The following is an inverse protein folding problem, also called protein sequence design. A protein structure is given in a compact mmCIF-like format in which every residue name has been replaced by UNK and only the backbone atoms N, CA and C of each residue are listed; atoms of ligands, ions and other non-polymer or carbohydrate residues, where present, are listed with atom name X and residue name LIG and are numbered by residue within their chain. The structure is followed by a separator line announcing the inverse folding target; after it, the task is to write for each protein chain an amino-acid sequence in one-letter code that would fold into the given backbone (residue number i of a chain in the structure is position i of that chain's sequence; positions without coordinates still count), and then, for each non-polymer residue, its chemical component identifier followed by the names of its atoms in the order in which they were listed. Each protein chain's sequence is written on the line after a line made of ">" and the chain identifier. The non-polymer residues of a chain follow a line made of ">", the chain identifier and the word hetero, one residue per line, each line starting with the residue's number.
data_IF_727507112486
#
_entry.id   IF_727507112486
#
_cell.length_a   1.000
_cell.length_b   1.000
_cell.length_c   1.000
_cell.angle_alpha   90.00
_cell.angle_beta   90.00
_cell.angle_gamma   90.00
#
_symmetry.space_group_name_H-M   'P 1'
#
loop_
_entity.id
_entity.type
_entity.pdbx_description
1 polymer ?
#
# COMPACT_ATOMS: atom_id res chain seq x y z
N UNK A 1 -1.43 2.09 -29.55
CA UNK A 1 -2.43 2.33 -28.28
C UNK A 1 -2.03 3.41 -27.18
N UNK A 2 -2.20 4.40 -27.24
CA UNK A 2 -1.91 5.21 -25.96
C UNK A 2 -2.80 5.19 -24.45
N UNK A 3 -1.06 4.36 -23.64
CA UNK A 3 -1.64 4.00 -22.82
C UNK A 3 -1.58 5.03 -21.15
N UNK A 4 -1.58 6.29 -21.65
CA UNK A 4 -1.30 7.01 -20.61
C UNK A 4 -2.92 6.99 -20.10
N UNK A 5 -3.00 7.03 -18.83
CA UNK A 5 -3.48 7.70 -17.69
C UNK A 5 -2.97 8.83 -16.49
N UNK A 6 -4.10 9.36 -16.12
CA UNK A 6 -3.70 10.70 -14.90
C UNK A 6 -4.77 9.73 -13.62
N UNK A 7 -4.09 9.73 -12.62
CA UNK A 7 -3.87 9.64 -11.27
C UNK A 7 -3.67 10.55 -10.32
N UNK A 8 -4.45 11.14 -10.13
CA UNK A 8 -4.95 12.70 -8.91
C UNK A 8 -4.02 13.49 -9.22
N UNK A 9 -4.28 14.00 -10.62
CA UNK A 9 -3.55 15.08 -11.53
C UNK A 9 -1.52 14.71 -11.59
N UNK A 10 -1.13 13.54 -11.36
CA UNK A 10 0.02 12.78 -11.89
C UNK A 10 -0.01 12.22 -13.50
N UNK A 11 0.86 12.38 -14.25
CA UNK A 11 -0.16 11.67 -15.75
C UNK A 11 1.52 10.25 -15.70
N UNK A 12 0.97 9.25 -15.74
CA UNK A 12 2.07 7.86 -15.77
C UNK A 12 1.38 7.79 -17.64
N UNK A 13 2.79 6.97 -17.86
CA UNK A 13 2.76 6.69 -19.27
C UNK A 13 2.03 5.57 -19.56
N UNK A 14 1.57 4.49 -18.77
CA UNK A 14 0.68 3.56 -18.67
C UNK A 14 0.36 2.95 -17.33
N UNK A 15 -0.92 2.15 -16.76
CA UNK A 15 -1.94 2.23 -16.00
C UNK A 15 -0.72 0.59 -15.11
N UNK A 16 0.37 0.51 -15.80
CA UNK A 16 1.04 -0.65 -14.94
C UNK A 16 2.30 0.10 -13.66
N UNK A 17 1.23 -0.61 -12.35
CA UNK A 17 2.15 -0.16 -11.29
C UNK A 17 2.26 -1.69 -10.47
N UNK A 18 3.95 -2.32 -9.66
CA UNK A 18 4.30 -2.84 -8.66
C UNK A 18 3.31 -2.62 -6.97
N UNK A 19 3.14 -3.72 -6.73
CA UNK A 19 2.44 -3.55 -5.08
C UNK A 19 3.85 -3.06 -4.20
N UNK A 20 3.43 -2.57 -3.59
CA UNK A 20 4.29 -2.05 -2.30
C UNK A 20 4.65 -3.35 -1.70
N UNK A 21 6.20 -4.01 -1.69
CA UNK A 21 6.26 -4.88 -0.61
C UNK A 21 6.45 -5.73 -1.22
N UNK A 22 6.10 -6.16 -2.60
CA UNK A 22 6.53 -7.40 -3.44
C UNK A 22 7.64 -6.93 -4.32
N UNK A 23 8.20 -5.96 -4.18
CA UNK A 23 8.91 -5.30 -5.41
C UNK A 23 10.32 -4.54 -4.43
N UNK A 24 10.43 -4.48 -3.58
CA UNK A 24 11.44 -3.71 -2.68
C UNK A 24 11.34 -2.19 -3.20
N UNK A 25 12.36 -1.61 -3.38
CA UNK A 25 12.15 -0.29 -3.97
C UNK A 25 12.99 -0.71 -5.07
N UNK A 26 13.00 -1.72 -6.30
CA UNK A 26 12.92 -1.49 -7.40
C UNK A 26 14.20 -2.26 -7.61
N UNK A 27 15.33 -2.23 -6.68
CA UNK A 27 16.90 -1.94 -7.30
C UNK A 27 17.15 -3.75 -7.61
N UNK A 28 16.58 -4.79 -6.93
CA UNK A 28 16.78 -6.08 -7.08
C UNK A 28 15.83 -6.19 -8.36
N UNK A 29 14.86 -6.11 -8.86
CA UNK A 29 13.98 -6.64 -9.66
C UNK A 29 14.62 -5.81 -11.11
N UNK A 30 15.31 -4.98 -10.69
CA UNK A 30 15.68 -4.11 -12.40
C UNK A 30 16.85 -4.60 -12.74
N UNK A 31 17.12 -5.75 -12.40
CA UNK A 31 18.16 -7.11 -12.97
C UNK A 31 16.93 -7.83 -13.71
N UNK A 32 15.73 -7.78 -13.67
CA UNK A 32 14.98 -8.67 -14.17
C UNK A 32 13.58 -8.20 -15.34
N UNK A 33 13.45 -7.08 -15.12
CA UNK A 33 12.24 -5.59 -15.69
C UNK A 33 13.14 -4.49 -15.87
N UNK A 34 12.84 -4.33 -16.54
CA UNK A 34 13.14 -2.56 -17.26
C UNK A 34 12.11 -1.91 -16.91
N UNK A 35 12.65 -1.02 -15.38
CA UNK A 35 11.78 -0.39 -14.93
C UNK A 35 11.02 0.88 -15.92
N UNK A 36 11.54 1.41 -16.76
CA UNK A 36 11.23 2.65 -18.03
C UNK A 36 10.22 1.88 -18.65
N UNK A 37 9.34 0.89 -18.44
CA UNK A 37 8.42 0.51 -19.10
C UNK A 37 7.10 -0.07 -17.83
N UNK A 38 7.16 0.49 -16.59
CA UNK A 38 6.44 0.76 -15.94
C UNK A 38 5.54 2.12 -15.62
N UNK A 39 4.43 2.68 -15.37
CA UNK A 39 3.92 3.99 -15.07
C UNK A 39 4.11 4.24 -14.06
N UNK A 40 4.17 3.26 -12.83
CA UNK A 40 5.20 3.75 -11.69
C UNK A 40 5.65 2.38 -10.91
N UNK A 41 6.45 2.92 -10.10
CA UNK A 41 7.14 2.06 -8.92
C UNK A 41 6.44 2.38 -7.25
N UNK A 42 6.02 1.10 -7.02
CA UNK A 42 5.39 1.92 -5.65
C UNK A 42 6.63 1.11 -4.46
N UNK A 43 6.83 2.00 -4.03
CA UNK A 43 8.06 1.12 -3.09
C UNK A 43 7.75 0.11 -1.94
N UNK A 44 8.65 -0.30 -1.42
CA UNK A 44 8.46 -0.85 -0.49
C UNK A 44 7.93 0.23 0.86
N UNK A 45 7.37 0.03 1.92
CA UNK A 45 7.04 0.59 3.24
C UNK A 45 8.34 1.46 3.89
N UNK A 46 8.57 2.42 3.88
CA UNK A 46 9.18 3.26 4.94
C UNK A 46 8.63 4.16 5.91
N UNK A 47 9.64 3.86 6.91
CA UNK A 47 9.22 4.24 8.31
C UNK A 47 10.26 5.59 8.82
N UNK A 48 10.03 6.68 9.71
CA UNK A 48 10.43 7.77 9.88
C UNK A 48 11.93 6.98 10.72
N UNK A 49 12.25 5.36 11.16
CA UNK A 49 13.33 4.73 11.45
C UNK A 49 14.02 3.26 10.54
N UNK A 50 15.01 3.04 11.12
CA UNK A 50 14.95 0.99 10.61
C UNK A 50 14.09 0.48 11.16
N UNK A 51 13.18 -0.96 10.14
CA UNK A 51 12.62 -1.46 11.16
C UNK A 51 13.17 -2.70 10.68
N UNK A 52 14.02 -3.50 11.91
CA UNK A 52 13.91 -5.51 11.69
C UNK A 52 13.30 -6.56 11.13
N UNK A 53 11.83 -5.79 11.25
CA UNK A 53 10.32 -7.00 11.03
C UNK A 53 10.43 -8.19 12.17
N UNK A 54 10.22 -8.98 11.92
CA UNK A 54 9.38 -9.65 12.12
C UNK A 54 10.18 -11.42 12.24
N UNK A 55 10.51 -12.07 13.34
CA UNK A 55 11.56 -13.49 13.50
C UNK A 55 11.02 -14.27 12.62
N UNK A 56 11.70 -15.10 12.14
CA UNK A 56 11.52 -15.68 11.15
C UNK A 56 11.66 -17.43 11.72
N UNK A 57 10.71 -17.93 11.22
CA UNK A 57 10.18 -18.14 9.70
C UNK A 57 9.10 -17.04 9.57
N UNK A 58 8.74 -16.14 8.16
CA UNK A 58 7.86 -15.48 8.16
C UNK A 58 7.81 -15.40 6.51
N UNK A 59 7.83 -16.62 6.17
CA UNK A 59 6.74 -16.91 4.78
C UNK A 59 6.38 -18.34 4.53
N UNK A 60 5.24 -18.16 4.52
CA UNK A 60 4.81 -19.60 4.30
C UNK A 60 3.76 -19.59 2.83
N UNK A 61 4.12 -20.71 2.21
CA UNK A 61 2.71 -21.22 0.97
C UNK A 61 1.85 -21.33 1.51
N UNK A 62 0.64 -21.15 0.68
CA UNK A 62 -0.82 -21.63 1.29
C UNK A 62 -0.97 -21.92 0.04
N UNK A 63 -2.47 -22.71 -0.17
CA UNK A 63 -3.22 -22.93 -0.97
C UNK A 63 -3.66 -21.66 -2.08
N UNK A 64 -2.84 -21.38 -3.54
CA UNK A 64 -3.63 -20.31 -4.17
C UNK A 64 -2.81 -19.47 -3.74
N UNK A 65 -2.15 -19.03 -2.85
CA UNK A 65 -0.94 -18.11 -2.82
C UNK A 65 0.19 -18.38 -1.63
N UNK A 66 -0.12 -17.14 -1.12
CA UNK A 66 1.39 -16.70 -0.24
C UNK A 66 1.04 -16.04 1.08
N UNK A 67 1.34 -16.58 2.11
CA UNK A 67 1.16 -16.15 3.47
C UNK A 67 2.79 -15.36 4.14
N UNK A 68 2.49 -14.39 4.43
CA UNK A 68 4.10 -13.70 5.06
C UNK A 68 3.46 -12.77 6.36
N UNK A 69 4.38 -12.50 6.79
CA UNK A 69 4.83 -11.97 8.36
C UNK A 69 5.92 -11.00 8.38
N UNK A 70 6.40 -10.28 7.28
CA UNK A 70 7.65 -9.66 7.54
C UNK A 70 8.01 -8.66 8.17
N UNK A 71 6.59 -8.12 8.75
CA UNK A 71 6.79 -6.91 9.45
C UNK A 71 7.46 -5.52 9.17
N UNK A 72 6.99 -5.04 8.04
CA UNK A 72 7.67 -4.05 7.66
C UNK A 72 8.83 -3.84 7.43
N UNK A 73 10.03 -5.26 7.37
CA UNK A 73 11.44 -4.59 7.13
C UNK A 73 11.81 -3.59 6.39
N UNK A 74 12.52 -2.63 6.94
CA UNK A 74 13.15 -0.84 6.32
C UNK A 74 13.82 -0.14 6.67
N UNK A 75 14.58 0.11 5.86
CA UNK A 75 15.68 1.09 6.15
C UNK A 75 15.72 2.14 6.71
N UNK A 76 14.53 2.25 6.92
CA UNK A 76 13.85 3.82 7.72
C UNK A 76 14.23 5.51 6.12
N UNK A 77 13.32 6.55 6.69
CA UNK A 77 13.39 7.34 5.76
C UNK A 77 14.76 8.02 5.23
N UNK A 78 15.90 7.85 5.84
CA UNK A 78 16.72 8.82 5.54
C UNK A 78 18.02 8.12 5.05
N UNK A 79 17.70 6.94 5.43
CA UNK A 79 18.51 5.76 4.19
C UNK A 79 17.80 5.76 2.50
N UNK A 80 16.71 5.73 2.75
CA UNK A 80 15.41 5.86 1.77
C UNK A 80 15.61 6.79 0.59
N UNK A 81 15.75 7.89 1.22
CA UNK A 81 15.83 9.11 0.58
C UNK A 81 17.58 9.74 0.02
N UNK A 82 18.46 8.54 1.00
CA UNK A 82 19.43 9.54 0.19
C UNK A 82 19.92 7.93 -1.10
N UNK A 83 19.53 6.42 -0.66
CA UNK A 83 19.49 5.93 -1.52
C UNK A 83 18.59 5.27 -2.72
N UNK A 84 17.80 5.04 -2.18
CA UNK A 84 16.49 4.46 -2.97
C UNK A 84 15.98 5.57 -4.14
N UNK A 85 15.78 6.63 -3.63
CA UNK A 85 15.29 7.62 -4.64
C UNK A 85 16.24 8.39 -5.11
N UNK A 86 17.48 8.24 -5.49
CA UNK A 86 18.16 8.59 -6.35
C UNK A 86 18.65 7.21 -7.19
N UNK A 87 18.39 5.92 -7.05
CA UNK A 87 18.34 4.40 -7.72
C UNK A 87 17.27 4.90 -8.48
N UNK A 88 16.02 5.35 -8.29
CA UNK A 88 14.53 5.22 -9.08
C UNK A 88 14.96 6.35 -9.73
N UNK A 89 15.43 7.45 -9.44
CA UNK A 89 15.55 8.20 -11.00
C UNK A 89 16.45 8.44 -11.75
N UNK A 90 17.14 7.69 -11.95
CA UNK A 90 17.44 6.88 -13.29
C UNK A 90 17.03 6.64 -14.27
N UNK A 91 15.25 6.11 -14.20
CA UNK A 91 14.61 5.22 -14.51
C UNK A 91 13.28 6.59 -15.17
N UNK A 92 12.80 6.39 -15.77
CA UNK A 92 11.66 7.02 -16.40
C UNK A 92 10.75 6.23 -16.15
N UNK A 93 9.99 6.50 -14.46
CA UNK A 93 8.92 5.51 -14.36
C UNK A 93 8.62 7.00 -12.76
N UNK A 94 7.43 6.51 -12.76
CA UNK A 94 6.82 7.31 -11.49
C UNK A 94 6.88 6.88 -9.97
N UNK A 95 7.37 7.81 -9.04
CA UNK A 95 7.73 7.10 -7.75
C UNK A 95 6.89 7.41 -6.67
N UNK A 96 6.01 6.50 -6.38
CA UNK A 96 5.05 6.11 -4.92
C UNK A 96 6.17 5.78 -4.24
N UNK A 97 6.22 6.71 -2.78
CA UNK A 97 6.46 5.89 -1.78
C UNK A 97 5.29 5.52 -0.43
N UNK A 98 6.03 4.45 -0.36
CA UNK A 98 4.87 3.77 0.39
C UNK A 98 4.92 4.05 2.13
N UNK A 99 4.36 4.42 2.53
CA UNK A 99 4.42 4.97 3.63
C UNK A 99 3.78 4.11 4.84
N UNK A 100 4.69 4.36 6.25
CA UNK A 100 4.33 3.00 7.21
C UNK A 100 4.54 3.79 8.42
N UNK A 101 3.52 3.27 9.59
CA UNK A 101 3.61 4.02 10.95
C UNK A 101 3.06 3.01 11.70
N UNK A 102 3.73 3.50 13.10
CA UNK A 102 2.62 2.70 14.01
C UNK A 102 2.08 3.38 15.00
N UNK A 103 2.14 4.84 15.22
CA UNK A 103 1.57 6.17 15.09
C UNK A 103 1.16 7.29 14.48
N UNK A 104 0.53 8.22 14.66
CA UNK A 104 0.38 9.20 13.51
C UNK A 104 1.47 10.15 13.61
N UNK A 105 2.02 10.21 14.72
CA UNK A 105 3.54 10.99 14.38
C UNK A 105 4.59 10.54 13.63
N UNK A 106 4.38 8.90 13.60
CA UNK A 106 5.55 8.60 12.55
C UNK A 106 5.30 8.58 11.04
N UNK A 107 3.93 8.61 10.82
CA UNK A 107 3.26 8.93 9.57
C UNK A 107 3.60 10.60 9.29
N UNK A 108 3.07 11.41 10.00
CA UNK A 108 3.62 12.80 9.92
C UNK A 108 5.42 12.91 9.79
N UNK A 109 5.76 12.56 10.40
CA UNK A 109 7.26 12.53 10.51
C UNK A 109 7.89 12.18 9.02
N UNK A 110 7.39 11.27 8.63
CA UNK A 110 7.85 10.49 7.45
C UNK A 110 7.70 11.38 6.35
N UNK A 111 5.98 11.51 6.05
CA UNK A 111 5.36 12.43 4.96
C UNK A 111 6.04 13.73 4.63
N UNK A 112 6.10 14.63 5.71
CA UNK A 112 7.10 16.05 6.50
C UNK A 112 8.98 15.42 5.46
N UNK A 113 9.21 14.41 5.76
CA UNK A 113 10.95 14.36 5.16
C UNK A 113 10.37 14.13 3.90
N UNK A 114 9.55 13.61 3.33
CA UNK A 114 9.71 13.41 1.65
C UNK A 114 9.07 14.69 0.74
N UNK A 115 8.64 15.67 1.76
CA UNK A 115 7.61 16.59 1.18
C UNK A 115 8.83 17.46 -0.18
N UNK A 116 9.90 17.56 0.19
CA UNK A 116 10.80 18.21 -0.73
C UNK A 116 11.83 17.20 -1.47
N UNK A 117 11.52 16.20 -1.69
CA UNK A 117 11.96 15.05 -2.12
C UNK A 117 11.70 14.49 -3.77
N UNK A 118 12.23 14.52 -4.58
CA UNK A 118 11.96 14.11 -5.91
C UNK A 118 11.12 13.43 -6.19
N UNK A 119 9.71 13.17 -5.56
CA UNK A 119 8.84 11.86 -5.86
C UNK A 119 7.74 12.27 -5.97
N UNK A 120 7.06 11.40 -6.82
CA UNK A 120 5.56 11.77 -7.25
C UNK A 120 4.48 11.53 -6.64
N UNK A 121 4.12 10.53 -6.09
CA UNK A 121 3.44 10.32 -5.01
C UNK A 121 3.12 9.40 -3.61
N UNK A 122 2.40 9.90 -2.80
CA UNK A 122 3.00 9.01 -1.45
C UNK A 122 1.46 8.35 -1.11
N UNK A 123 2.24 6.68 -0.82
CA UNK A 123 0.84 5.81 -0.96
C UNK A 123 1.11 5.31 0.87
N UNK A 124 0.15 5.99 1.52
CA UNK A 124 -0.12 6.01 2.45
C UNK A 124 -0.81 4.55 3.66
N UNK A 125 0.11 3.71 4.14
CA UNK A 125 -0.44 1.99 4.30
C UNK A 125 -0.75 1.99 5.62
N UNK A 126 -1.98 2.31 5.81
CA UNK A 126 -3.25 1.90 6.74
C UNK A 126 -3.20 0.48 7.28
N UNK A 127 -3.01 -0.02 6.65
CA UNK A 127 -2.76 -1.81 7.29
C UNK A 127 -2.06 -2.32 7.91
N UNK A 128 -1.35 -1.83 8.66
CA UNK A 128 -0.31 -2.23 9.53
C UNK A 128 -0.91 -2.94 10.34
N UNK A 129 -0.59 -4.54 10.79
CA UNK A 129 -1.73 -5.15 11.83
C UNK A 129 -1.30 -5.26 13.04
N UNK A 130 0.27 -4.68 13.13
CA UNK A 130 0.87 -4.88 14.02
C UNK A 130 0.44 -3.76 15.09
N UNK A 131 -0.55 -3.05 15.78
CA UNK A 131 -0.14 -2.41 17.21
C UNK A 131 -0.17 -3.51 18.65
N UNK A 132 0.91 -2.99 19.09
CA UNK A 132 1.22 -3.85 20.29
C UNK A 132 0.16 -2.50 21.37
N UNK A 133 -0.49 -3.94 22.04
CA UNK A 133 -1.50 -3.89 23.44
C UNK A 133 -2.70 -2.58 22.83
N UNK A 134 -3.92 -3.08 22.17
CA UNK A 134 -5.35 -2.41 22.56
C UNK A 134 -5.51 -1.62 21.19
N UNK A 135 -4.86 -1.12 20.50
CA UNK A 135 -5.36 -0.42 19.66
C UNK A 135 -6.00 -1.32 18.19
N UNK A 136 -7.29 -1.07 17.70
CA UNK A 136 -7.32 -1.56 16.43
C UNK A 136 -6.68 -0.64 15.55
N UNK A 137 -5.99 -1.76 14.39
CA UNK A 137 -5.02 -1.11 13.34
C UNK A 137 -6.13 -0.10 12.62
N UNK A 138 -4.94 1.10 12.47
CA UNK A 138 -5.52 2.38 12.09
C UNK A 138 -6.45 2.10 11.00
N UNK A 139 -6.66 1.47 9.82
CA UNK A 139 -7.67 1.40 8.65
C UNK A 139 -8.85 0.39 9.08
N UNK A 140 -8.98 0.21 10.07
CA UNK A 140 -10.37 -0.35 10.88
C UNK A 140 -11.48 0.69 11.10
N UNK A 141 -10.92 1.70 11.82
CA UNK A 141 -11.52 3.10 12.19
C UNK A 141 -11.89 4.15 11.10
N UNK A 142 -12.67 4.03 10.59
CA UNK A 142 -13.51 5.18 9.62
C UNK A 142 -12.94 6.40 10.12
N UNK A 143 -13.27 7.08 11.33
CA UNK A 143 -12.90 8.01 12.21
C UNK A 143 -11.23 8.59 12.33
N UNK A 144 -10.49 7.28 12.94
CA UNK A 144 -9.04 7.54 13.11
C UNK A 144 -8.28 7.55 11.05
N UNK A 145 -9.13 7.28 10.42
CA UNK A 145 -9.03 7.28 8.85
C UNK A 145 -8.80 8.50 8.54
N UNK A 146 -9.67 9.28 8.46
CA UNK A 146 -10.13 10.23 8.44
C UNK A 146 -9.49 11.36 8.99
N UNK A 147 -9.47 11.16 10.25
CA UNK A 147 -8.37 12.52 10.77
C UNK A 147 -6.60 12.31 10.54
N UNK A 148 -6.32 10.79 10.34
CA UNK A 148 -5.33 10.59 9.97
C UNK A 148 -4.94 11.15 8.34
N UNK A 149 -5.60 11.06 7.84
CA UNK A 149 -5.72 11.31 6.54
C UNK A 149 -5.87 12.94 6.18
N UNK A 150 -6.54 13.86 7.04
CA UNK A 150 -6.60 15.38 6.92
C UNK A 150 -5.33 15.79 7.79
N UNK A 151 -4.54 15.24 8.71
CA UNK A 151 -3.32 15.54 9.11
C UNK A 151 -2.32 15.07 8.07
N UNK A 152 -1.94 14.32 7.10
CA UNK A 152 -1.29 13.74 6.36
C UNK A 152 -1.08 15.23 5.52
N UNK A 153 -2.69 15.50 5.09
CA UNK A 153 -2.66 16.14 4.04
C UNK A 153 -2.22 17.89 3.91
N UNK A 154 -2.91 17.99 5.27
CA UNK A 154 -2.15 19.83 5.51
C UNK A 154 -0.33 19.92 5.22
N UNK A 155 0.50 18.50 5.62
CA UNK A 155 1.32 18.54 5.44
C UNK A 155 2.14 18.28 4.03
N UNK A 156 1.52 16.87 3.54
CA UNK A 156 1.89 16.87 2.35
C UNK A 156 1.66 17.52 0.92
N UNK A 157 2.87 18.07 0.48
CA UNK A 157 3.31 18.38 -1.18
C UNK A 157 2.58 17.69 -2.28
N UNK A 158 3.05 16.46 -2.10
CA UNK A 158 2.72 15.38 -3.27
C UNK A 158 1.10 15.12 -3.18
N UNK A 159 0.95 13.99 -4.31
CA UNK A 159 -0.80 13.23 -4.09
C UNK A 159 -0.30 12.30 -3.14
N UNK A 160 -1.16 12.14 -2.28
CA UNK A 160 -1.47 11.02 -1.56
C UNK A 160 -2.62 10.12 -1.77
N UNK A 161 -2.24 8.53 -1.83
CA UNK A 161 -3.14 7.56 -2.08
C UNK A 161 -2.97 6.69 -0.46
N UNK A 162 -4.76 6.40 -0.34
CA UNK A 162 -4.82 6.16 0.27
C UNK A 162 -4.63 4.27 0.42
N UNK A 163 -3.93 3.54 1.20
CA UNK A 163 -4.45 2.14 1.06
C UNK A 163 -4.83 1.63 1.98
N UNK A 164 -5.92 1.00 1.57
CA UNK A 164 -6.78 0.34 2.71
C UNK A 164 -6.75 -1.48 2.75
N UNK A 165 -6.82 -1.28 4.06
CA UNK A 165 -7.00 -3.19 4.46
C UNK A 165 -8.15 -3.81 3.91
N UNK A 166 -8.12 -5.37 3.63
CA UNK A 166 -9.51 -5.70 3.53
C UNK A 166 -9.97 -6.07 4.53
N UNK A 167 -9.04 -6.17 5.63
CA UNK A 167 -9.87 -6.72 7.06
C UNK A 167 -10.55 -5.99 7.97
N UNK A 168 -11.90 -5.64 7.05
CA UNK A 168 -13.48 -4.74 7.77
C UNK A 168 -14.73 -5.31 7.29
N UNK A 169 -15.29 -4.77 8.07
CA UNK A 169 -16.68 -5.29 7.49
C UNK A 169 -17.40 -4.81 6.27
N UNK A 170 -17.20 -3.38 5.98
CA UNK A 170 -17.37 -2.39 4.92
C UNK A 170 -16.54 -1.75 4.27
N UNK A 171 -16.07 -1.92 3.14
CA UNK A 171 -14.58 -1.01 2.85
C UNK A 171 -14.67 -0.01 2.43
N UNK A 172 -16.24 0.39 2.27
CA UNK A 172 -16.95 1.44 1.27
C UNK A 172 -16.72 2.47 2.73
N UNK A 173 -16.99 2.65 3.94
CA UNK A 173 -16.77 2.85 5.34
C UNK A 173 -15.74 3.54 5.07
N UNK A 174 -14.85 2.84 5.01
CA UNK A 174 -12.74 3.37 5.36
C UNK A 174 -12.91 4.22 4.09
N UNK A 175 -13.77 3.47 2.89
CA UNK A 175 -12.92 4.72 1.47
C UNK A 175 -13.52 5.80 1.72
N UNK A 176 -14.48 6.50 2.24
CA UNK A 176 -15.51 7.76 2.31
C UNK A 176 -14.80 8.30 3.60
N UNK A 177 -14.01 7.84 4.78
CA UNK A 177 -13.93 8.23 5.63
C UNK A 177 -12.00 8.72 4.96
N UNK A 178 -11.61 7.93 4.18
CA UNK A 178 -10.20 8.55 4.05
C UNK A 178 -10.63 9.80 2.36
N UNK A 179 -11.70 9.99 1.92
CA UNK A 179 -11.69 10.63 0.90
C UNK A 179 -12.66 11.95 1.85
N UNK A 180 -13.02 11.65 2.62
CA UNK A 180 -13.69 12.95 3.86
C UNK A 180 -12.49 13.48 4.27
N UNK A 181 -11.18 12.91 5.02
CA UNK A 181 -9.73 13.26 5.49
C UNK A 181 -9.19 14.19 4.11
N UNK A 182 -9.44 13.86 2.75
CA UNK A 182 -8.79 14.58 1.57
C UNK A 182 -7.74 13.82 1.14
N UNK A 183 -8.09 12.45 0.91
CA UNK A 183 -7.26 11.68 -0.15
C UNK A 183 -7.89 11.93 -1.34
N UNK A 184 -6.22 11.83 -1.80
CA UNK A 184 -6.14 12.29 -4.02
C UNK A 184 -6.50 10.96 -4.79
N UNK A 185 -6.64 9.68 -4.24
CA UNK A 185 -6.49 8.78 -4.56
C UNK A 185 -6.96 7.50 -3.17
N UNK A 186 -7.61 6.66 -4.07
CA UNK A 186 -7.24 4.80 -3.12
C UNK A 186 -6.27 3.84 -3.85
N UNK A 187 -5.91 2.53 -2.65
CA UNK A 187 -5.27 1.64 -3.28
C UNK A 187 -5.83 0.49 -2.37
N UNK A 188 -5.98 -0.44 -3.23
CA UNK A 188 -6.96 -1.66 -2.70
C UNK A 188 -6.04 -2.77 -3.74
N UNK A 189 -6.46 -4.15 -2.72
CA UNK A 189 -6.43 -3.80 -1.12
C UNK A 189 -4.82 -4.35 -0.82
N UNK A 190 -4.89 -3.97 0.55
CA UNK A 190 -3.49 -4.85 1.70
C UNK A 190 -4.05 -6.57 1.38
N UNK A 191 -3.01 -7.45 2.28
CA UNK A 191 -3.08 -8.80 2.32
C UNK A 191 -4.77 -8.44 3.30
N UNK A 192 -4.94 -9.94 3.50
CA UNK A 192 -6.29 -10.52 4.19
C UNK A 192 -5.66 -11.76 5.17
N UNK A 193 -5.94 -11.55 6.42
CA UNK A 193 -5.26 -11.90 7.88
C UNK A 193 -5.60 -13.69 8.21
N UNK A 194 -4.56 -14.39 7.85
CA UNK A 194 -4.67 -15.91 8.16
C UNK A 194 -3.84 -16.41 8.75
N UNK A 195 -3.94 -17.96 8.91
CA UNK A 195 -2.91 -18.42 9.65
C UNK A 195 -3.11 -19.79 8.74
N UNK A 196 -1.79 -20.08 8.88
CA UNK A 196 -1.34 -21.79 8.44
C UNK A 196 -0.67 -22.52 9.66
N UNK A 197 -1.27 -24.12 10.06
CA UNK A 197 -0.53 -24.68 10.89
C UNK A 197 -0.04 -25.89 10.16
N UNK A 198 1.27 -25.65 10.68
CA UNK A 198 2.00 -27.39 10.12
C UNK A 198 1.85 -28.27 11.23
N UNK A 199 0.97 -28.91 10.76
CA UNK A 199 0.38 -30.81 11.58
C UNK A 199 1.38 -31.35 11.63
N UNK A 200 2.19 -31.68 10.98
CA UNK A 200 3.63 -32.44 11.08
C UNK A 200 4.47 -31.87 12.12
N UNK A 201 4.86 -30.89 12.23
CA UNK A 201 5.74 -29.90 13.40
C UNK A 201 4.67 -29.59 14.62
N UNK A 202 3.31 -30.00 14.58
CA UNK A 202 2.69 -29.27 15.12
C UNK A 202 2.91 -27.84 15.85
N UNK A 203 3.58 -27.08 14.70
CA UNK A 203 3.53 -25.03 15.15
C UNK A 203 2.87 -24.78 14.31
N UNK A 204 3.07 -23.18 14.32
CA UNK A 204 2.94 -22.49 13.24
C UNK A 204 3.54 -22.11 12.32
N UNK A 205 3.45 -22.34 11.12
CA UNK A 205 3.86 -21.54 9.39
C UNK A 205 4.79 -20.67 9.72
N UNK A 206 4.33 -19.37 10.30
CA UNK A 206 5.75 -18.40 10.60
C UNK A 206 5.26 -18.12 11.94
N UNK A 207 6.24 -17.42 12.22
CA UNK A 207 7.00 -17.12 13.73
C UNK A 207 5.59 -16.29 14.66
N UNK A 208 5.06 -15.28 13.66
CA UNK A 208 4.10 -14.65 14.22
C UNK A 208 2.97 -15.23 14.32
N UNK A 209 2.10 -16.60 14.02
CA UNK A 209 1.36 -16.97 14.14
C UNK A 209 0.18 -16.59 12.80
N UNK A 210 0.28 -15.70 12.73
CA UNK A 210 -0.23 -14.76 11.60
C UNK A 210 0.11 -14.40 10.54
N UNK A 211 -0.46 -13.85 9.68
CA UNK A 211 0.27 -13.14 8.05
C UNK A 211 -0.92 -12.91 7.36
N UNK A 212 -0.17 -12.01 6.57
CA UNK A 212 -1.09 -11.36 5.26
C UNK A 212 -1.01 -12.51 4.05
N UNK A 213 -2.41 -12.67 3.46
CA UNK A 213 -2.42 -13.86 2.58
C UNK A 213 -2.50 -12.98 1.33
N UNK A 214 -1.87 -13.09 0.15
CA UNK A 214 -2.00 -12.70 -1.33
C UNK A 214 -1.62 -14.11 -2.20
N UNK A 215 -2.26 -13.30 -3.23
CA UNK A 215 -1.93 -14.16 -5.07
C UNK A 215 -3.62 -14.18 -5.20
N UNK A 216 -3.27 -15.53 -6.51
CA UNK A 216 -4.62 -15.65 -6.89
C UNK A 216 -5.96 -15.98 -6.03
N UNK A 217 -5.83 -16.75 -5.00
CA UNK A 217 -7.00 -16.87 -4.01
C UNK A 217 -7.58 -15.42 -3.31
N UNK A 218 -6.78 -14.00 -3.37
CA UNK A 218 -7.44 -12.81 -2.62
C UNK A 218 -7.96 -12.42 -3.85
N UNK A 219 -7.68 -12.63 -5.05
CA UNK A 219 -8.12 -11.65 -6.13
C UNK A 219 -9.81 -11.60 -6.48
N UNK A 220 -10.60 -12.73 -6.47
CA UNK A 220 -11.93 -12.26 -6.64
C UNK A 220 -12.67 -11.26 -5.36
N UNK A 221 -11.67 -11.38 -4.28
CA UNK A 221 -11.97 -10.20 -2.86
C UNK A 221 -11.76 -8.80 -3.48
N UNK A 222 -10.36 -8.72 -4.19
CA UNK A 222 -9.82 -7.67 -4.77
C UNK A 222 -11.30 -6.91 -5.39
N UNK A 223 -11.22 -7.75 -6.69
CA UNK A 223 -12.06 -7.31 -7.66
C UNK A 223 -13.92 -6.72 -6.91
N UNK A 224 -14.64 -7.38 -5.91
CA UNK A 224 -15.19 -7.38 -5.37
C UNK A 224 -15.37 -5.88 -4.79
N UNK A 225 -13.99 -5.99 -3.79
CA UNK A 225 -13.81 -4.47 -2.90
C UNK A 225 -13.75 -3.54 -3.85
N UNK A 226 -12.84 -3.36 -5.14
CA UNK A 226 -13.36 -2.56 -6.26
C UNK A 226 -14.39 -1.48 -7.01
N UNK A 227 -14.75 -2.92 -6.81
CA UNK A 227 -16.22 -2.94 -7.99
C UNK A 227 -17.08 -1.59 -6.68
N UNK A 228 -17.22 -1.94 -5.77
CA UNK A 228 -17.59 -1.66 -3.94
C UNK A 228 -17.18 -0.04 -4.01
N UNK A 229 -16.01 0.27 -4.23
CA UNK A 229 -16.02 1.86 -4.21
C UNK A 229 -16.52 2.10 -5.54
N UNK A 230 -16.41 1.73 -6.62
CA UNK A 230 -16.62 2.24 -7.60
C UNK A 230 -18.51 2.65 -7.89
N UNK A 231 -19.07 2.21 -7.03
CA UNK A 231 -20.30 2.30 -6.78
C UNK A 231 -20.81 3.58 -5.77
N UNK A 232 -19.47 4.42 -5.29
CA UNK A 232 -19.82 5.27 -4.46
C UNK A 232 -19.57 6.14 -4.98
N UNK A 233 -18.55 6.15 -6.09
CA UNK A 233 -18.51 7.58 -7.25
C UNK A 233 -19.06 7.61 -8.74
N UNK A 234 -20.38 6.67 -8.82
CA UNK A 234 -21.01 6.27 -9.49
C UNK A 234 -22.63 7.61 -9.47
N UNK A 235 -22.45 8.54 -9.28
CA UNK A 235 -23.88 9.92 -9.01
C UNK A 235 -24.31 9.66 -9.78
N UNK A 236 -23.94 9.37 -11.15
CA UNK A 236 -24.86 9.79 -12.59
C UNK A 236 -24.81 8.46 -13.55
N UNK A 237 -26.15 8.24 -13.93
CA UNK A 237 -26.11 7.07 -15.09
C UNK A 237 -25.06 7.19 -16.41
N UNK A 238 -24.29 8.53 -16.69
CA UNK A 238 -23.62 8.76 -17.70
C UNK A 238 -22.01 7.90 -17.55
N UNK A 239 -21.30 7.83 -15.84
CA UNK A 239 -20.70 7.18 -15.26
C UNK A 239 -20.35 5.81 -15.42
N UNK A 240 -21.60 5.51 -15.20
CA UNK A 240 -21.97 3.67 -16.08
C UNK A 240 -21.29 3.57 -17.68
N UNK A 241 -21.45 4.40 -18.67
CA UNK A 241 -20.65 3.87 -19.36
C UNK A 241 -19.06 4.07 -20.02
N UNK A 242 -18.78 4.42 -19.24
CA UNK A 242 -17.22 4.72 -18.84
C UNK A 242 -16.62 3.65 -17.95
N UNK A 243 -17.33 2.80 -17.37
CA UNK A 243 -16.62 1.59 -16.61
C UNK A 243 -17.03 -0.15 -17.34
N UNK A 244 -17.35 0.19 -18.53
CA UNK A 244 -17.55 -1.45 -18.88
C UNK A 244 -16.14 -1.12 -19.72
N UNK A 245 -15.34 -1.28 -18.93
CA UNK A 245 -14.16 -2.66 -19.08
C UNK A 245 -14.34 -3.56 -19.95
N UNK A 246 -14.23 -4.00 -21.33
CA UNK A 246 -14.42 -5.12 -21.95
C UNK A 246 -13.96 -6.50 -20.99
#
# INVERSE_FOLDING_TARGET
>A
MDMKVNIAGVEWKNPVTVASGTFGSGEEFSEFVDLNRLGAVTTKGVANVPWPGNPTPRVAEVYGGMMNAIGLQNPGIDLFCKRDIPFLKKYDTKIIVNVCGHAPEEYLAVVERLADEPIDMMEINISCPNVNAGFLAFGQDAKHVEELTAQIKKIAKQPIIMKLTPNVTDITEIAKAAEAGGADALSLINTLTGMKIDINRRTFAVANKTGGVSGPVVHPIAVRMVYQLSLIHISEPRDMRRSRMP
#
